data_IF_589345723199
#
_entry.id   IF_589345723199
#
_cell.length_a   1.000
_cell.length_b   1.000
_cell.length_c   1.000
_cell.angle_alpha   90.00
_cell.angle_beta   90.00
_cell.angle_gamma   90.00
#
_symmetry.space_group_name_H-M   'P 1'
#
loop_
_entity.id
_entity.type
_entity.pdbx_description
1 polymer ?
#
# COMPACT_ATOMS: atom_id res chain seq x y z
N UNK A 1 -15.17 -8.53 -7.65
CA UNK A 1 -14.57 -8.48 -6.52
C UNK A 1 -13.11 -9.10 -6.71
N UNK A 2 -12.91 -10.38 -6.64
CA UNK A 2 -11.68 -11.13 -6.79
C UNK A 2 -11.01 -10.52 -7.63
N UNK A 3 -11.48 -10.52 -9.25
CA UNK A 3 -10.44 -9.95 -9.98
C UNK A 3 -9.73 -8.81 -10.32
N UNK A 4 -10.00 -7.63 -9.36
CA UNK A 4 -9.67 -6.12 -9.32
C UNK A 4 -8.48 -6.41 -8.45
N UNK A 5 -8.44 -7.55 -6.81
CA UNK A 5 -7.92 -7.84 -6.23
C UNK A 5 -6.20 -8.70 -7.09
N UNK A 6 -6.87 -9.53 -7.54
CA UNK A 6 -5.78 -10.44 -8.10
C UNK A 6 -5.31 -9.45 -9.37
N UNK A 7 -5.77 -8.70 -10.08
CA UNK A 7 -4.46 -7.59 -11.06
C UNK A 7 -3.77 -6.53 -9.92
N UNK A 8 -4.27 -6.32 -9.14
CA UNK A 8 -3.55 -5.49 -7.94
C UNK A 8 -2.73 -6.47 -7.19
N UNK A 9 -2.57 -7.43 -7.01
CA UNK A 9 -1.74 -8.51 -6.94
C UNK A 9 -0.50 -8.84 -7.52
N UNK A 10 -0.83 -8.85 -9.00
CA UNK A 10 0.13 -9.33 -9.82
C UNK A 10 0.81 -8.43 -9.76
N UNK A 11 -0.12 -6.88 -10.17
CA UNK A 11 0.77 -5.72 -10.64
C UNK A 11 2.07 -5.60 -9.33
N UNK A 12 1.71 -5.74 -8.02
CA UNK A 12 2.86 -5.11 -6.79
C UNK A 12 3.69 -6.52 -7.01
N UNK A 13 3.22 -8.02 -6.85
CA UNK A 13 4.39 -8.91 -7.13
C UNK A 13 5.33 -8.68 -8.35
N UNK A 14 4.79 -7.99 -9.26
CA UNK A 14 5.78 -8.51 -10.33
C UNK A 14 6.68 -7.16 -10.11
N UNK A 15 6.43 -6.15 -9.71
CA UNK A 15 7.74 -5.04 -9.47
C UNK A 15 8.24 -5.32 -8.04
N UNK A 16 7.69 -6.50 -6.74
CA UNK A 16 8.64 -6.88 -6.35
C UNK A 16 10.12 -7.60 -6.48
N UNK A 17 9.35 -8.41 -7.31
CA UNK A 17 10.23 -10.08 -7.85
C UNK A 17 11.02 -8.99 -8.58
N UNK A 18 10.93 -7.92 -9.71
CA UNK A 18 11.93 -7.25 -10.49
C UNK A 18 12.75 -6.91 -9.84
N UNK A 19 12.12 -5.70 -8.93
CA UNK A 19 13.36 -5.00 -7.77
C UNK A 19 13.93 -6.28 -7.09
N UNK A 20 13.95 -7.19 -6.57
CA UNK A 20 15.04 -8.36 -5.95
C UNK A 20 15.62 -8.59 -6.92
N UNK A 21 15.10 -8.85 -8.02
CA UNK A 21 15.63 -9.87 -9.01
C UNK A 21 16.91 -8.42 -10.22
N UNK A 22 16.57 -7.24 -9.99
CA UNK A 22 17.08 -6.31 -11.06
C UNK A 22 18.49 -6.77 -10.99
N UNK A 23 19.50 -6.01 -9.68
CA UNK A 23 20.67 -6.20 -9.99
C UNK A 23 21.72 -7.21 -10.45
N UNK A 24 20.80 -8.68 -10.33
CA UNK A 24 21.35 -9.96 -10.90
C UNK A 24 20.74 -10.19 -12.10
N UNK A 25 19.98 -9.62 -12.72
CA UNK A 25 19.65 -9.81 -14.16
C UNK A 25 20.65 -8.95 -14.58
N UNK A 26 20.98 -7.49 -14.24
CA UNK A 26 21.65 -6.72 -14.84
C UNK A 26 23.50 -7.36 -15.15
N UNK A 27 23.74 -7.75 -13.50
CA UNK A 27 25.08 -8.94 -14.14
C UNK A 27 25.15 -9.80 -14.85
N UNK A 28 24.12 -11.04 -14.96
CA UNK A 28 24.25 -11.59 -15.82
C UNK A 28 23.75 -11.14 -17.10
N UNK A 29 23.21 -9.74 -17.57
CA UNK A 29 22.64 -9.58 -18.85
C UNK A 29 24.77 -9.20 -19.46
N UNK A 30 25.04 -8.12 -18.42
CA UNK A 30 26.58 -8.31 -18.89
C UNK A 30 27.46 -9.33 -19.27
N UNK A 31 27.23 -10.15 -18.40
CA UNK A 31 27.84 -11.53 -18.02
C UNK A 31 28.11 -12.32 -19.69
N UNK A 32 26.42 -12.58 -20.09
CA UNK A 32 26.22 -12.95 -21.36
C UNK A 32 26.77 -12.58 -22.39
N UNK A 33 26.63 -10.86 -22.64
CA UNK A 33 27.39 -9.94 -23.60
C UNK A 33 28.97 -10.08 -23.56
N UNK A 34 29.47 -9.98 -22.60
CA UNK A 34 30.75 -10.27 -22.47
C UNK A 34 31.34 -12.09 -23.00
N UNK A 35 30.01 -13.07 -23.09
CA UNK A 35 30.48 -14.10 -23.56
C UNK A 35 30.47 -14.27 -24.89
N UNK A 36 29.76 -13.06 -25.67
CA UNK A 36 28.93 -13.17 -27.32
C UNK A 36 28.15 -13.78 -27.24
N UNK A 37 27.16 -14.09 -26.29
CA UNK A 37 25.96 -15.29 -26.26
C UNK A 37 24.59 -14.33 -26.30
N UNK A 38 24.52 -13.46 -26.47
CA UNK A 38 23.19 -12.30 -26.83
C UNK A 38 23.32 -12.46 -28.41
N UNK A 39 22.39 -12.39 -29.38
CA UNK A 39 22.09 -12.06 -30.61
C UNK A 39 21.70 -10.83 -30.74
N UNK A 40 22.01 -10.18 -31.75
CA UNK A 40 21.73 -8.55 -32.53
C UNK A 40 22.72 -7.90 -32.64
N UNK A 41 22.10 -7.17 -33.64
CA UNK A 41 23.34 -6.07 -33.87
C UNK A 41 23.28 -4.63 -33.43
N UNK A 42 22.56 -4.15 -32.41
CA UNK A 42 22.23 -2.96 -31.18
C UNK A 42 21.77 -3.84 -29.57
N UNK A 43 21.76 -2.77 -29.10
CA UNK A 43 22.06 -2.70 -27.44
C UNK A 43 20.06 -3.59 -27.43
N UNK A 44 19.22 -2.73 -28.27
CA UNK A 44 17.56 -3.56 -27.93
C UNK A 44 17.50 -4.83 -28.94
N UNK A 45 18.10 -5.28 -29.34
CA UNK A 45 17.91 -6.89 -30.00
C UNK A 45 18.93 -7.30 -28.83
N UNK A 46 20.24 -7.10 -28.34
CA UNK A 46 21.00 -7.95 -27.47
C UNK A 46 20.30 -7.72 -25.98
N UNK A 47 19.40 -7.14 -25.78
CA UNK A 47 18.24 -6.74 -24.25
C UNK A 47 17.39 -7.81 -24.90
N UNK A 48 16.39 -7.58 -26.21
CA UNK A 48 15.51 -8.71 -26.80
C UNK A 48 16.46 -10.12 -26.64
N UNK A 49 17.71 -10.61 -27.24
CA UNK A 49 17.54 -11.40 -26.64
C UNK A 49 17.98 -12.25 -25.45
N UNK A 50 18.35 -11.64 -24.73
CA UNK A 50 18.42 -11.60 -22.90
C UNK A 50 17.14 -12.01 -22.52
N UNK A 51 16.15 -11.11 -22.92
CA UNK A 51 14.40 -11.31 -21.84
C UNK A 51 14.30 -12.71 -22.47
N UNK A 52 14.33 -13.08 -23.53
CA UNK A 52 14.07 -14.69 -24.45
C UNK A 52 14.98 -15.71 -23.50
N UNK A 53 16.17 -15.64 -23.50
CA UNK A 53 16.82 -16.39 -22.24
C UNK A 53 16.33 -16.68 -20.99
N UNK A 54 15.95 -15.50 -20.53
CA UNK A 54 15.57 -15.29 -19.07
C UNK A 54 14.77 -16.00 -18.66
N UNK A 55 13.19 -16.42 -20.25
CA UNK A 55 12.27 -16.96 -20.25
C UNK A 55 12.52 -18.84 -20.25
N UNK A 56 13.80 -18.85 -20.24
CA UNK A 56 14.17 -20.64 -20.33
C UNK A 56 14.41 -21.00 -19.25
N UNK A 57 14.21 -22.42 -19.04
CA UNK A 57 14.29 -23.66 -17.83
C UNK A 57 15.87 -23.48 -18.22
N UNK A 58 16.57 -23.67 -18.91
CA UNK A 58 18.28 -23.59 -18.15
C UNK A 58 19.03 -22.26 -17.93
N UNK A 59 18.11 -21.11 -17.80
CA UNK A 59 18.67 -19.59 -17.31
C UNK A 59 18.08 -20.28 -16.46
N UNK A 60 17.42 -20.52 -15.37
CA UNK A 60 16.34 -20.37 -14.11
C UNK A 60 16.97 -21.64 -13.36
N UNK A 61 17.53 -22.63 -14.13
CA UNK A 61 18.35 -24.01 -13.51
C UNK A 61 19.73 -22.86 -13.16
N UNK A 62 20.45 -22.00 -14.18
CA UNK A 62 21.80 -22.01 -13.80
C UNK A 62 21.33 -20.28 -12.63
N UNK A 63 19.99 -19.86 -12.82
CA UNK A 63 20.35 -18.50 -11.47
C UNK A 63 20.02 -19.15 -10.15
N UNK A 64 19.14 -20.82 -10.30
CA UNK A 64 19.02 -21.24 -8.97
C UNK A 64 20.34 -21.87 -8.51
N UNK A 65 21.37 -22.28 -9.22
CA UNK A 65 22.64 -22.83 -8.94
C UNK A 65 23.53 -21.60 -8.01
N UNK A 66 23.57 -21.11 -8.77
CA UNK A 66 24.10 -19.81 -8.50
C UNK A 66 23.87 -18.51 -8.24
N UNK A 67 22.98 -18.39 -7.46
CA UNK A 67 21.94 -17.51 -6.43
C UNK A 67 21.22 -17.75 -5.63
N UNK A 68 21.71 -19.25 -4.79
CA UNK A 68 20.56 -19.60 -4.30
C UNK A 68 19.92 -18.62 -3.21
N UNK A 69 20.72 -17.55 -2.80
CA UNK A 69 19.92 -16.66 -1.74
C UNK A 69 19.23 -15.62 -2.46
N UNK A 70 19.12 -15.37 -3.77
CA UNK A 70 18.12 -14.70 -4.67
C UNK A 70 16.91 -15.75 -4.89
N UNK A 71 16.34 -16.83 -5.21
CA UNK A 71 15.83 -17.66 -5.24
C UNK A 71 14.96 -17.65 -3.89
N UNK A 72 15.87 -17.58 -2.43
CA UNK A 72 14.78 -17.56 -1.25
C UNK A 72 14.27 -16.50 -1.37
N UNK A 73 15.17 -15.49 -1.79
CA UNK A 73 14.49 -14.06 -1.65
C UNK A 73 12.94 -14.13 -2.42
N UNK A 74 13.04 -14.23 -3.03
CA UNK A 74 12.09 -14.35 -4.30
C UNK A 74 10.73 -14.91 -4.18
N UNK A 75 10.73 -16.63 -3.35
CA UNK A 75 9.92 -17.16 -3.01
C UNK A 75 9.39 -16.71 -1.62
N UNK A 76 9.82 -16.04 -0.43
CA UNK A 76 10.22 -15.56 0.29
C UNK A 76 8.60 -14.17 0.05
N UNK A 77 9.22 -13.36 -0.91
CA UNK A 77 8.19 -12.72 -1.00
C UNK A 77 7.17 -12.55 -2.13
N UNK A 78 6.96 -13.92 -2.54
CA UNK A 78 5.83 -14.33 -2.84
C UNK A 78 4.54 -14.95 -2.14
N UNK A 79 5.42 -15.65 -1.33
CA UNK A 79 5.02 -16.02 -0.15
C UNK A 79 3.95 -14.85 0.36
N UNK A 80 4.89 -14.19 1.05
CA UNK A 80 4.31 -13.08 1.83
C UNK A 80 2.97 -11.91 1.18
N UNK A 81 3.46 -12.30 -0.31
CA UNK A 81 2.77 -10.86 -1.09
C UNK A 81 1.11 -11.92 -1.13
N UNK A 82 1.34 -13.35 -1.23
CA UNK A 82 0.22 -14.34 -1.18
C UNK A 82 -0.85 -13.84 0.13
N UNK A 83 -0.21 -14.36 0.97
CA UNK A 83 -0.83 -14.08 2.37
C UNK A 83 -0.90 -13.01 2.49
N UNK A 84 -0.51 -11.83 2.27
CA UNK A 84 -1.35 -10.65 2.58
C UNK A 84 -2.53 -10.35 1.91
N UNK A 85 -2.43 -10.66 0.32
CA UNK A 85 -3.69 -10.49 -0.30
C UNK A 85 -4.88 -11.34 -0.24
N UNK A 86 -4.68 -12.61 0.09
CA UNK A 86 -6.06 -13.44 0.62
C UNK A 86 -6.39 -13.04 2.41
N UNK A 87 -5.27 -12.59 3.21
CA UNK A 87 -5.67 -11.45 4.71
C UNK A 87 -6.69 -10.16 4.16
N UNK A 88 -6.17 -9.73 2.54
CA UNK A 88 -6.87 -8.62 2.08
C UNK A 88 -8.44 -8.44 2.13
N UNK A 89 -8.60 -9.82 1.67
CA UNK A 89 -10.15 -10.48 0.86
C UNK A 89 -10.64 -10.78 2.38
N UNK A 90 -10.32 -11.83 3.17
CA UNK A 90 -10.70 -11.82 4.20
C UNK A 90 -11.88 -10.32 4.67
N UNK A 91 -10.59 -9.69 5.37
CA UNK A 91 -11.42 -8.19 5.87
C UNK A 91 -11.92 -7.72 5.18
N UNK A 92 -12.31 -7.39 3.26
CA UNK A 92 -13.42 -7.27 2.99
C UNK A 92 -14.37 -7.70 2.89
N UNK A 93 -14.51 -9.50 2.75
CA UNK A 93 -15.59 -9.61 3.13
C UNK A 93 -16.05 -9.45 4.79
N UNK A 94 -15.40 -9.89 5.58
CA UNK A 94 -15.85 -9.56 7.07
C UNK A 94 -16.41 -8.75 7.59
N UNK A 95 -15.30 -7.63 6.85
CA UNK A 95 -16.10 -5.86 7.40
C UNK A 95 -17.27 -5.24 6.43
N UNK A 96 -17.67 -6.11 5.47
CA UNK A 96 -18.69 -5.58 3.92
C UNK A 96 -19.52 -4.88 5.03
N UNK A 97 -20.30 -5.27 5.73
CA UNK A 97 -21.79 -4.77 6.22
C UNK A 97 -21.26 -3.37 6.98
N UNK A 98 -20.25 -3.46 7.93
CA UNK A 98 -19.67 -2.30 8.70
C UNK A 98 -18.63 -0.93 7.69
N UNK A 99 -18.47 -1.66 7.03
CA UNK A 99 -17.59 -1.00 5.71
C UNK A 99 -19.05 0.06 4.81
N UNK A 100 -20.35 -0.63 5.11
CA UNK A 100 -21.41 -0.05 3.91
C UNK A 100 -21.81 0.72 4.63
N UNK A 101 -22.36 0.50 6.19
CA UNK A 101 -22.88 1.37 7.18
C UNK A 101 -21.65 2.49 7.29
N UNK A 102 -20.47 2.89 7.16
CA UNK A 102 -19.66 4.07 7.98
C UNK A 102 -19.43 4.70 6.50
N UNK A 103 -19.30 4.17 5.42
CA UNK A 103 -18.16 5.15 4.55
C UNK A 103 -19.36 5.01 2.71
N UNK A 104 -20.67 3.91 3.15
CA UNK A 104 -21.83 3.87 2.15
C UNK A 104 -22.50 4.82 2.41
N UNK A 105 -22.64 6.04 2.32
CA UNK A 105 -23.45 7.33 2.59
C UNK A 105 -25.15 6.90 2.29
N UNK A 106 -25.77 6.05 2.79
CA UNK A 106 -26.81 5.68 2.91
C UNK A 106 -27.03 4.76 1.52
N UNK A 107 -26.31 4.08 1.08
CA UNK A 107 -26.01 3.20 -0.39
C UNK A 107 -25.14 1.83 0.20
N UNK A 108 -25.34 0.93 -0.50
CA UNK A 108 -24.39 -0.02 -0.43
C UNK A 108 -22.99 0.27 -1.15
N UNK A 109 -21.90 0.21 -1.39
CA UNK A 109 -20.66 -0.08 -1.77
C UNK A 109 -20.62 -0.50 -3.02
N UNK A 110 -21.41 -1.14 -3.05
CA UNK A 110 -21.14 -2.16 -4.84
C UNK A 110 -19.99 -2.87 -4.61
N UNK A 111 -19.60 -3.53 -5.98
CA UNK A 111 -18.19 -4.10 -6.61
C UNK A 111 -17.46 -3.02 -5.65
N UNK A 112 -15.91 -3.77 -6.13
CA UNK A 112 -14.84 -3.31 -5.88
C UNK A 112 -14.42 -2.88 -7.29
N UNK A 113 -14.13 -2.06 -8.31
CA UNK A 113 -13.69 -1.47 -9.37
C UNK A 113 -12.15 -1.13 -9.48
N UNK A 114 -11.75 -1.01 -8.65
CA UNK A 114 -10.03 -0.85 -8.35
C UNK A 114 -9.44 -0.71 -6.96
N UNK A 115 -8.26 -1.63 -6.85
CA UNK A 115 -7.21 -1.21 -5.93
C UNK A 115 -5.91 -0.58 -5.99
N UNK A 116 -5.32 0.29 -5.45
CA UNK A 116 -4.22 0.80 -5.86
C UNK A 116 -3.26 0.56 -4.83
N UNK A 117 -2.10 0.35 -4.47
CA UNK A 117 -0.71 0.20 -3.60
C UNK A 117 0.01 1.56 -4.04
N UNK A 118 1.11 1.48 -2.70
CA UNK A 118 2.07 2.23 -2.88
C UNK A 118 2.23 3.43 -2.04
N UNK A 119 1.39 3.88 -1.64
CA UNK A 119 1.09 4.87 -0.68
C UNK A 119 1.87 4.91 0.48
N UNK A 120 2.40 4.07 0.58
CA UNK A 120 4.00 3.68 1.91
C UNK A 120 4.37 2.52 1.84
N UNK A 121 5.64 2.76 1.99
CA UNK A 121 7.06 1.66 2.18
C UNK A 121 5.97 0.34 2.93
N UNK A 122 6.40 -0.74 2.18
CA UNK A 122 5.58 -1.82 2.91
C UNK A 122 6.58 -1.93 3.68
N UNK A 123 5.76 -2.48 4.87
CA UNK A 123 6.21 -2.95 6.57
C UNK A 123 5.91 -4.30 6.74
N UNK A 124 6.35 -4.43 7.76
CA UNK A 124 5.77 -6.58 8.85
C UNK A 124 6.21 -7.10 7.83
N UNK A 125 6.59 -7.83 6.96
CA UNK A 125 6.71 -8.66 6.00
C UNK A 125 5.57 -8.43 4.97
N UNK A 126 6.00 -7.38 4.01
CA UNK A 126 5.12 -6.86 2.72
C UNK A 126 4.08 -6.15 2.52
N UNK A 127 3.85 -5.80 4.15
CA UNK A 127 1.89 -5.46 3.88
C UNK A 127 2.20 -4.24 3.69
N UNK A 128 1.24 -3.73 2.93
CA UNK A 128 1.43 -2.03 2.45
C UNK A 128 -0.25 -1.35 2.84
N UNK A 129 -0.27 0.04 2.84
CA UNK A 129 -1.28 0.83 2.61
C UNK A 129 -2.31 0.68 1.31
N UNK A 130 -3.68 -0.17 1.50
CA UNK A 130 -4.56 -0.35 -0.27
C UNK A 130 -5.29 0.67 -0.09
N UNK A 131 -5.39 1.59 -1.18
CA UNK A 131 -6.68 2.47 -1.58
C UNK A 131 -7.69 1.26 -2.48
N UNK A 132 -8.58 1.05 -1.87
CA UNK A 132 -10.10 0.03 -2.37
C UNK A 132 -10.95 1.22 -3.32
N UNK A 133 -11.32 1.39 -4.21
CA UNK A 133 -12.38 1.84 -4.97
C UNK A 133 -13.59 0.89 -4.74
N UNK A 134 -14.85 1.67 -4.83
CA UNK A 134 -15.96 0.86 -4.76
C UNK A 134 -17.12 1.31 -5.81
N UNK A 135 -18.00 0.69 -6.56
CA UNK A 135 -18.90 0.74 -7.55
C UNK A 135 -19.86 2.12 -6.95
N UNK A 136 -19.95 2.73 -5.82
CA UNK A 136 -20.90 4.04 -5.81
C UNK A 136 -20.12 4.34 -5.30
N UNK A 137 -18.66 4.98 -5.77
CA UNK A 137 -17.24 6.41 -5.83
C UNK A 137 -16.92 6.12 -4.22
N UNK A 138 -16.95 5.65 -3.04
CA UNK A 138 -16.28 5.85 -2.02
C UNK A 138 -14.76 5.23 -2.62
N UNK A 139 -13.90 6.08 -1.70
CA UNK A 139 -12.49 5.43 -2.15
C UNK A 139 -12.10 5.30 -0.75
N UNK A 140 -11.72 4.27 0.31
CA UNK A 140 -11.22 3.59 1.41
C UNK A 140 -9.72 3.87 1.51
N UNK A 141 -9.10 3.80 2.64
CA UNK A 141 -7.78 3.22 3.27
C UNK A 141 -7.67 2.20 3.95
N UNK A 142 -7.30 1.30 3.36
CA UNK A 142 -6.81 -0.21 4.38
C UNK A 142 -5.22 0.21 4.83
N UNK A 143 -5.50 0.03 6.07
CA UNK A 143 -4.06 0.02 6.74
C UNK A 143 -3.74 -1.34 7.41
N UNK A 144 -3.05 -2.07 7.17
CA UNK A 144 -2.75 -3.28 7.94
C UNK A 144 -2.29 -3.38 9.41
N UNK A 145 -2.89 -2.23 10.00
CA UNK A 145 -2.41 -1.77 11.37
C UNK A 145 -3.68 -1.88 12.10
N UNK A 146 -4.01 -2.03 13.65
CA UNK A 146 -4.90 -1.05 14.46
C UNK A 146 -4.88 0.39 14.42
N UNK A 147 -5.68 1.03 14.80
CA UNK A 147 -5.83 2.56 14.83
C UNK A 147 -6.52 3.15 15.86
N UNK A 148 -6.75 2.25 17.14
CA UNK A 148 -7.98 2.53 17.99
C UNK A 148 -7.25 3.31 18.97
N UNK A 149 -5.82 3.91 18.60
CA UNK A 149 -5.06 4.16 19.05
C UNK A 149 -5.39 5.88 18.85
N UNK A 150 -5.63 6.23 17.41
CA UNK A 150 -5.97 7.11 16.51
C UNK A 150 -7.78 7.74 16.65
N UNK A 151 -8.76 6.60 17.06
CA UNK A 151 -9.47 6.47 17.81
C UNK A 151 -9.94 7.20 18.58
N UNK A 152 -9.35 6.64 19.64
CA UNK A 152 -9.35 7.73 21.11
C UNK A 152 -8.81 8.60 21.23
N UNK A 153 -7.76 8.79 20.37
CA UNK A 153 -7.77 10.51 20.43
C UNK A 153 -8.66 11.31 19.88
N UNK A 154 -9.24 10.32 18.83
CA UNK A 154 -10.34 11.67 17.94
C UNK A 154 -11.42 12.03 19.03
N UNK A 155 -11.31 10.78 20.06
CA UNK A 155 -12.64 11.16 20.95
C UNK A 155 -12.37 11.94 22.13
N UNK A 156 -10.59 12.12 22.10
CA UNK A 156 -10.62 12.92 23.81
C UNK A 156 -10.78 14.61 22.58
N UNK A 157 -9.99 14.73 21.32
CA UNK A 157 -10.28 16.53 21.07
C UNK A 157 -11.40 16.82 20.92
N UNK A 158 -12.55 15.62 20.80
CA UNK A 158 -14.37 15.81 20.44
C UNK A 158 -14.50 15.85 21.59
N UNK A 159 -14.31 15.17 22.82
CA UNK A 159 -14.36 16.13 24.37
C UNK A 159 -13.91 17.24 24.71
N UNK A 160 -12.80 18.08 24.49
CA UNK A 160 -12.21 18.61 24.69
C UNK A 160 -12.62 19.91 23.66
N UNK A 161 -13.30 19.65 22.66
CA UNK A 161 -13.42 21.06 21.69
C UNK A 161 -15.13 21.27 22.36
N UNK A 162 -15.85 20.08 22.87
CA UNK A 162 -17.20 20.49 23.35
C UNK A 162 -17.17 21.25 24.31
N UNK A 163 -15.72 21.65 25.31
CA UNK A 163 -15.43 21.93 26.43
C UNK A 163 -15.28 23.37 26.56
N UNK A 164 -14.17 23.91 25.04
CA UNK A 164 -13.48 24.83 24.77
C UNK A 164 -14.42 25.83 23.55
N UNK A 165 -15.71 25.00 22.72
CA UNK A 165 -16.10 25.20 21.77
C UNK A 165 -15.33 25.79 20.55
N UNK A 166 -13.76 24.58 20.41
CA UNK A 166 -13.14 24.61 18.49
C UNK A 166 -13.82 23.85 17.99
N UNK A 167 -14.08 23.85 17.13
CA UNK A 167 -14.02 23.27 15.60
C UNK A 167 -12.81 22.07 15.51
N UNK A 168 -13.27 20.92 15.74
CA UNK A 168 -12.40 19.64 15.16
C UNK A 168 -12.87 18.97 14.02
N UNK A 169 -11.80 18.40 13.07
CA UNK A 169 -12.31 17.75 11.96
C UNK A 169 -12.26 16.37 12.21
N UNK A 170 -12.65 15.36 12.02
CA UNK A 170 -12.37 14.34 12.52
C UNK A 170 -13.03 13.46 11.02
N UNK A 171 -12.64 12.24 10.49
CA UNK A 171 -12.85 11.58 10.13
C UNK A 171 -13.04 9.65 10.13
N UNK A 172 -14.12 9.40 9.41
CA UNK A 172 -14.43 7.71 9.72
C UNK A 172 -13.13 6.97 10.07
N UNK A 173 -13.16 6.17 10.86
CA UNK A 173 -12.30 4.89 11.12
C UNK A 173 -12.90 3.57 11.61
N UNK A 174 -12.61 2.75 11.15
CA UNK A 174 -13.60 1.50 11.54
C UNK A 174 -11.86 0.89 11.59
N UNK A 175 -11.36 0.74 12.74
CA UNK A 175 -10.58 -0.21 13.43
C UNK A 175 -10.49 -1.72 14.20
N UNK A 176 -9.50 -2.71 13.36
CA UNK A 176 -9.66 -3.96 14.24
C UNK A 176 -8.46 -4.33 15.05
N UNK A 177 -8.01 -5.31 15.00
CA UNK A 177 -7.23 -5.59 15.85
C UNK A 177 -5.96 -5.95 14.99
N UNK A 178 -6.13 -6.41 13.71
CA UNK A 178 -4.69 -6.49 12.76
C UNK A 178 -4.99 -5.71 11.37
N UNK A 179 -5.73 -4.89 11.23
CA UNK A 179 -6.44 -3.93 10.58
C UNK A 179 -7.20 -2.80 10.49
N UNK A 180 -7.65 -1.90 9.66
CA UNK A 180 -7.94 -0.86 9.92
C UNK A 180 -8.87 0.12 8.68
N UNK A 181 -9.81 0.40 8.33
CA UNK A 181 -10.17 1.14 7.34
C UNK A 181 -10.63 2.46 7.92
N UNK A 182 -9.68 3.46 6.83
CA UNK A 182 -10.59 4.66 7.12
C UNK A 182 -10.56 5.87 5.72
N UNK A 183 -10.91 7.06 6.13
CA UNK A 183 -11.11 7.87 4.96
C UNK A 183 -10.26 8.17 3.98
N UNK A 184 -10.08 8.69 2.87
CA UNK A 184 -9.27 9.34 2.38
C UNK A 184 -9.26 10.82 2.79
N UNK A 185 -8.05 11.27 2.83
CA UNK A 185 -8.57 12.86 3.48
C UNK A 185 -7.96 13.42 2.13
N UNK A 186 -8.09 14.39 1.16
CA UNK A 186 -7.68 14.96 0.21
C UNK A 186 -6.94 15.78 0.84
N UNK A 187 -5.67 16.17 0.15
CA UNK A 187 -4.96 17.56 0.10
C UNK A 187 -5.83 18.48 -0.29
N UNK A 188 -5.90 19.78 0.48
CA UNK A 188 -5.89 20.85 -0.44
C UNK A 188 -5.15 22.05 -0.29
N UNK A 189 -4.64 22.58 -1.07
CA UNK A 189 -3.46 23.65 -0.84
C UNK A 189 -4.68 24.84 -0.16
N UNK A 190 -3.42 25.47 0.91
CA UNK A 190 -4.16 26.76 0.93
C UNK A 190 -3.95 28.31 0.21
N UNK A 191 -5.13 28.31 -0.41
CA UNK A 191 -5.34 29.36 -1.44
C UNK A 191 -5.69 31.07 -0.46
N UNK A 192 -5.48 30.99 0.84
CA UNK A 192 -5.74 32.62 1.13
C UNK A 192 -4.56 32.87 2.80
N UNK A 193 -3.91 33.89 3.15
CA UNK A 193 -3.61 34.05 4.26
C UNK A 193 -3.78 33.51 5.44
N UNK A 194 -6.02 33.61 5.65
CA UNK A 194 -6.76 33.37 6.63
C UNK A 194 -6.33 32.20 6.70
N UNK A 195 -7.08 30.82 5.57
CA UNK A 195 -6.44 29.36 5.46
C UNK A 195 -4.96 29.12 6.24
N UNK A 196 -4.08 29.53 6.34
CA UNK A 196 -2.80 29.22 6.13
C UNK A 196 -2.74 29.67 7.95
N UNK A 197 -3.35 30.73 8.42
CA UNK A 197 -3.33 30.84 9.74
C UNK A 197 -4.15 30.17 10.09
N UNK A 198 -5.32 29.67 9.86
CA UNK A 198 -6.02 28.60 10.51
C UNK A 198 -5.26 26.99 10.49
N UNK A 199 -4.83 26.35 9.85
CA UNK A 199 -3.56 25.63 9.76
C UNK A 199 -3.36 25.87 10.91
N UNK A 200 -2.23 26.74 10.64
CA UNK A 200 -1.21 26.60 11.80
C UNK A 200 -1.54 26.89 13.31
N UNK A 201 -3.08 27.25 13.22
CA UNK A 201 -3.89 27.07 14.78
C UNK A 201 -4.15 26.09 15.35
N UNK A 202 -4.89 25.28 14.26
CA UNK A 202 -5.45 24.29 14.37
C UNK A 202 -4.35 22.39 14.67
N UNK A 203 -2.69 23.15 14.07
CA UNK A 203 -1.52 22.38 14.28
C UNK A 203 -1.26 22.33 15.59
N UNK A 204 -0.98 23.45 16.16
CA UNK A 204 -0.67 24.23 17.28
C UNK A 204 -2.17 23.87 18.42
N UNK A 205 -3.27 23.90 18.59
CA UNK A 205 -3.77 23.03 19.34
C UNK A 205 -3.63 21.50 19.69
N UNK A 206 -3.32 20.79 18.12
CA UNK A 206 -3.18 19.62 18.41
C UNK A 206 -1.56 19.20 18.88
N UNK A 207 -0.74 19.99 18.27
CA UNK A 207 0.56 20.05 19.34
C UNK A 207 0.84 20.49 21.09
N UNK A 208 -0.36 21.00 21.30
CA UNK A 208 -0.55 21.24 22.75
C UNK A 208 -1.00 20.50 23.07
N UNK A 209 -1.92 19.36 22.63
CA UNK A 209 -2.75 18.54 23.35
C UNK A 209 -2.28 17.55 23.62
N UNK A 210 -0.83 17.13 22.91
CA UNK A 210 0.04 16.31 22.57
C UNK A 210 0.97 16.44 23.59
N UNK A 211 1.22 17.39 23.83
CA UNK A 211 2.26 17.75 25.00
C UNK A 211 1.75 17.64 26.08
N UNK A 212 0.44 18.12 26.21
CA UNK A 212 -0.09 18.25 27.83
C UNK A 212 -0.28 16.68 28.41
N UNK A 213 -0.70 16.03 27.18
CA UNK A 213 -1.04 14.66 27.43
C UNK A 213 -0.15 13.66 27.52
N UNK A 214 1.33 13.92 27.37
CA UNK A 214 2.43 13.11 27.20
C UNK A 214 3.38 12.95 28.65
N UNK A 215 3.21 14.07 28.87
CA UNK A 215 4.10 14.41 30.34
C UNK A 215 3.44 13.64 31.12
N UNK A 216 3.21 12.49 31.51
CA UNK A 216 2.82 11.42 32.53
C UNK A 216 3.25 10.22 32.38
#
# INVERSE_FOLDING_TARGET
MEEMLYEAFEDVLAIRLQNIALRTLIAELHSYKQKGNLSGETSEQEYESFCKICGSREFFGHISETYPVLIRCLKECTEKTICYYEQVMRWVIEDRESLSCLFGKEKDLGSIVKVESGLSDSHHGGKEVLTIYFANGSQILLKPRSMENEQFYQKLLDWIGERTGTDQYFYPILSGKDHSWCQIVEYKPCNSEAELHQYYQRLGEQLFSRLSLGNK
#
